data_IF_128128953666
#
_entry.id   IF_128128953666
#
_cell.length_a   1.000
_cell.length_b   1.000
_cell.length_c   1.000
_cell.angle_alpha   90.00
_cell.angle_beta   90.00
_cell.angle_gamma   90.00
#
_symmetry.space_group_name_H-M   'P 1'
#
loop_
_entity.id
_entity.type
_entity.pdbx_description
1 polymer ?
#
# COMPACT_ATOMS: atom_id res chain seq x y z
N UNK A 1 -7.95 16.69 18.96
CA UNK A 1 -8.73 15.35 18.15
C UNK A 1 -9.54 14.55 18.94
N UNK A 2 -10.67 14.13 18.56
CA UNK A 2 -11.28 13.68 19.24
C UNK A 2 -10.92 12.03 18.66
N UNK A 3 -10.67 10.82 19.52
CA UNK A 3 -10.37 9.18 19.17
C UNK A 3 -11.25 9.04 18.85
N UNK A 4 -12.60 9.27 17.87
CA UNK A 4 -13.41 8.65 17.45
C UNK A 4 -14.01 7.54 16.30
N UNK A 5 -14.60 6.75 15.94
CA UNK A 5 -15.04 5.54 15.30
C UNK A 5 -13.68 5.15 14.08
N UNK A 6 -14.03 6.70 13.51
CA UNK A 6 -13.29 6.85 11.97
C UNK A 6 -11.49 7.48 12.60
N UNK A 7 -11.40 7.88 13.39
CA UNK A 7 -9.65 7.90 13.91
C UNK A 7 -9.09 6.52 14.03
N UNK A 8 -10.08 5.41 14.58
CA UNK A 8 -9.49 4.01 14.90
C UNK A 8 -9.47 3.17 13.25
N UNK A 9 -11.01 3.85 12.47
CA UNK A 9 -10.56 2.97 11.33
C UNK A 9 -9.88 3.26 10.57
N UNK A 10 -8.88 4.21 10.84
CA UNK A 10 -7.85 4.89 10.11
C UNK A 10 -6.82 4.06 10.77
N UNK A 11 -6.35 4.42 11.80
CA UNK A 11 -5.17 3.75 12.60
C UNK A 11 -5.06 2.48 12.71
N UNK A 12 -6.10 1.66 12.97
CA UNK A 12 -5.69 0.26 12.93
C UNK A 12 -5.34 -0.61 11.77
N UNK A 13 -5.96 -0.82 10.92
CA UNK A 13 -6.06 -0.84 9.08
C UNK A 13 -4.26 -0.48 8.86
N UNK A 14 -4.15 1.13 8.87
CA UNK A 14 -3.06 1.86 8.78
C UNK A 14 -1.74 0.89 9.52
N UNK A 15 -1.58 0.80 10.55
CA UNK A 15 -0.73 0.23 10.85
C UNK A 15 -0.33 -1.30 10.99
N UNK A 16 -1.86 -1.97 10.42
CA UNK A 16 -1.23 -3.52 9.69
C UNK A 16 -1.08 -3.79 8.33
N UNK A 17 -1.65 -2.58 7.90
CA UNK A 17 -1.03 -2.38 6.49
C UNK A 17 0.69 -1.84 6.14
N UNK A 18 0.94 -1.10 7.13
CA UNK A 18 2.38 -0.56 7.43
C UNK A 18 3.33 -1.89 7.92
N UNK A 19 2.78 -3.08 8.41
CA UNK A 19 3.58 -4.41 8.80
C UNK A 19 3.83 -5.27 7.96
N UNK A 20 2.42 -5.05 7.12
CA UNK A 20 2.61 -6.06 6.23
C UNK A 20 3.58 -5.65 5.34
N UNK A 21 3.68 -4.23 4.62
CA UNK A 21 4.61 -3.52 3.98
C UNK A 21 6.06 -3.84 4.20
N UNK A 22 6.12 -3.84 5.55
CA UNK A 22 7.63 -4.23 5.76
C UNK A 22 7.86 -5.45 5.48
N UNK A 23 7.45 -6.27 5.79
CA UNK A 23 7.33 -7.95 5.48
C UNK A 23 7.39 -8.14 3.95
N UNK A 24 6.45 -7.64 2.94
CA UNK A 24 5.57 -8.17 1.77
C UNK A 24 6.75 -7.49 0.76
N UNK A 25 7.56 -5.68 1.23
CA UNK A 25 7.79 -5.17 0.13
C UNK A 25 9.56 -4.50 0.68
N UNK A 26 9.94 -4.35 1.84
CA UNK A 26 11.03 -3.73 2.54
C UNK A 26 12.26 -5.01 2.21
N UNK A 27 11.39 -6.41 2.57
CA UNK A 27 12.17 -7.83 2.37
C UNK A 27 12.77 -8.22 1.00
N UNK A 28 12.04 -8.07 0.07
CA UNK A 28 11.51 -8.10 -0.92
C UNK A 28 13.29 -6.92 -2.00
N UNK A 29 12.77 -5.74 -1.48
CA UNK A 29 13.90 -5.09 -1.97
C UNK A 29 15.32 -4.92 -1.17
N UNK A 30 15.58 -5.62 -0.23
CA UNK A 30 16.89 -6.29 -0.26
C UNK A 30 17.38 -7.67 -1.23
N UNK A 31 16.20 -8.40 -1.13
CA UNK A 31 16.40 -9.45 -1.64
C UNK A 31 15.32 -10.44 -2.17
N UNK A 32 15.03 -10.07 -3.42
CA UNK A 32 13.72 -10.82 -4.23
C UNK A 32 13.51 -12.20 -3.70
N UNK A 33 14.77 -12.81 -3.87
CA UNK A 33 14.68 -14.27 -4.13
C UNK A 33 14.03 -14.95 -2.64
N UNK A 34 13.94 -13.89 -1.56
CA UNK A 34 13.81 -14.08 -0.58
C UNK A 34 12.14 -13.56 -0.01
N UNK A 35 11.67 -12.91 -1.01
CA UNK A 35 10.40 -12.52 -0.78
C UNK A 35 9.68 -13.35 -1.84
N UNK A 36 10.15 -14.23 -2.86
CA UNK A 36 9.89 -15.28 -3.36
C UNK A 36 9.72 -16.74 -1.95
N UNK A 37 10.95 -16.60 -1.63
CA UNK A 37 11.20 -17.87 -0.99
C UNK A 37 10.05 -17.91 0.45
N UNK A 38 9.21 -16.87 0.89
CA UNK A 38 9.00 -16.33 1.97
C UNK A 38 6.80 -15.95 1.48
N UNK A 39 6.79 -16.66 -0.24
CA UNK A 39 5.65 -16.07 -0.68
C UNK A 39 4.90 -15.39 -1.05
N UNK A 40 5.40 -13.97 -1.05
CA UNK A 40 5.35 -13.16 -1.00
C UNK A 40 5.91 -11.74 -2.17
N UNK A 41 6.26 -12.45 -3.00
CA UNK A 41 6.70 -12.28 -4.30
C UNK A 41 6.83 -13.57 -4.86
N UNK A 42 6.22 -13.00 -6.26
CA UNK A 42 6.05 -14.35 -7.37
C UNK A 42 7.42 -14.38 -7.96
N UNK A 43 7.53 -15.85 -8.39
CA UNK A 43 8.62 -15.87 -9.22
C UNK A 43 8.79 -15.75 -10.71
N UNK A 44 10.24 -16.17 -11.49
CA UNK A 44 10.08 -15.50 -12.42
C UNK A 44 9.48 -16.45 -13.57
N UNK A 45 9.22 -18.08 -13.09
CA UNK A 45 8.35 -19.12 -14.09
C UNK A 45 6.77 -18.84 -13.73
N UNK A 46 6.26 -18.19 -13.07
CA UNK A 46 5.42 -17.07 -12.82
C UNK A 46 4.88 -15.87 -13.79
N UNK A 47 5.53 -15.03 -13.67
CA UNK A 47 5.58 -13.45 -14.20
C UNK A 47 6.63 -12.98 -15.01
N UNK A 48 7.72 -14.02 -15.64
CA UNK A 48 8.82 -13.93 -16.26
C UNK A 48 9.29 -12.64 -15.57
N UNK A 49 10.95 -12.64 -16.07
CA UNK A 49 11.73 -11.82 -15.93
C UNK A 49 11.26 -10.15 -15.68
N UNK A 50 10.82 -9.88 -16.51
CA UNK A 50 10.50 -8.55 -16.77
C UNK A 50 9.19 -8.35 -15.72
N UNK A 51 8.07 -8.81 -15.42
CA UNK A 51 7.88 -9.18 -13.99
C UNK A 51 8.28 -9.16 -12.87
N UNK A 52 9.24 -9.86 -12.82
CA UNK A 52 10.21 -10.00 -11.64
C UNK A 52 10.59 -8.57 -11.15
N UNK A 53 11.55 -7.69 -12.49
CA UNK A 53 12.33 -6.50 -12.65
C UNK A 53 10.59 -5.72 -12.34
N UNK A 54 9.49 -5.38 -12.67
CA UNK A 54 8.87 -4.97 -12.44
C UNK A 54 8.39 -4.21 -11.09
N UNK A 55 7.99 -5.85 -10.12
CA UNK A 55 7.55 -6.40 -9.01
C UNK A 55 8.91 -5.73 -7.79
N UNK A 56 9.99 -5.73 -8.28
CA UNK A 56 10.68 -5.16 -7.31
C UNK A 56 11.10 -3.80 -7.67
N UNK A 57 11.11 -3.04 -8.59
CA UNK A 57 10.51 -1.46 -8.58
C UNK A 57 9.62 -1.17 -7.54
N UNK A 58 8.29 -1.81 -7.55
CA UNK A 58 7.33 -1.60 -6.25
C UNK A 58 7.78 -1.76 -5.29
N UNK A 59 8.71 -2.36 -4.96
CA UNK A 59 8.90 -2.88 -3.39
C UNK A 59 10.24 -2.16 -3.17
N UNK A 60 11.05 -1.66 -4.10
CA UNK A 60 12.15 -0.63 -3.98
C UNK A 60 11.37 0.54 -3.52
N UNK A 61 10.82 1.09 -4.15
CA UNK A 61 9.56 2.36 -4.07
C UNK A 61 9.17 2.53 -2.95
N UNK A 62 8.12 1.29 -2.26
CA UNK A 62 7.66 1.14 -1.69
C UNK A 62 8.60 1.39 0.23
N UNK A 63 9.83 0.47 -0.09
CA UNK A 63 10.98 0.71 0.70
C UNK A 63 11.28 2.66 1.37
N UNK A 64 11.64 3.25 0.33
CA UNK A 64 12.16 4.23 0.55
C UNK A 64 11.02 5.50 0.14
N UNK A 65 10.01 5.21 0.00
CA UNK A 65 8.74 6.63 -0.27
C UNK A 65 7.87 5.93 0.88
N UNK A 66 6.96 4.54 0.50
CA UNK A 66 5.71 4.39 0.92
C UNK A 66 5.34 4.28 2.39
N UNK A 67 6.57 3.27 2.88
CA UNK A 67 6.26 2.95 4.10
C UNK A 67 7.48 3.71 5.38
N UNK A 68 7.99 4.72 4.91
CA UNK A 68 8.38 6.25 5.70
C UNK A 68 6.78 7.15 5.68
N UNK A 69 6.44 7.21 4.51
CA UNK A 69 5.46 8.21 4.63
C UNK A 69 4.23 7.66 5.55
N UNK A 70 4.03 6.39 5.02
CA UNK A 70 2.61 5.68 5.99
C UNK A 70 3.48 5.76 7.27
N UNK A 71 3.91 5.56 7.97
CA UNK A 71 4.65 5.47 9.46
C UNK A 71 5.09 7.25 9.90
N UNK A 72 5.66 7.75 9.11
CA UNK A 72 5.56 8.86 9.62
C UNK A 72 3.69 9.93 9.95
N UNK A 73 3.16 9.58 8.84
CA UNK A 73 1.74 9.56 8.68
C UNK A 73 0.50 9.46 9.83
N UNK A 74 0.85 8.33 10.49
CA UNK A 74 0.41 7.21 11.04
C UNK A 74 0.27 7.77 12.32
N UNK A 75 2.23 8.39 12.71
CA UNK A 75 2.38 8.76 14.14
C UNK A 75 1.91 10.74 14.14
N UNK A 76 2.03 11.19 13.21
CA UNK A 76 2.03 12.42 13.37
C UNK A 76 0.38 12.73 13.24
N UNK A 77 -0.38 11.76 12.97
CA UNK A 77 -2.01 11.64 13.05
C UNK A 77 -2.32 11.04 14.37
N UNK A 78 -1.70 10.42 14.96
CA UNK A 78 -1.93 9.93 16.16
C UNK A 78 -1.69 10.87 17.33
N UNK A 79 -0.59 11.55 17.13
CA UNK A 79 -0.28 12.79 17.46
C UNK A 79 -0.98 14.32 17.55
N UNK A 80 -2.28 14.37 16.93
CA UNK A 80 -2.61 14.90 16.23
C UNK A 80 -2.00 16.54 15.90
N UNK A 81 -0.79 16.24 15.35
CA UNK A 81 0.02 17.50 14.60
C UNK A 81 -0.78 17.31 13.32
N UNK A 82 -0.95 18.50 12.40
CA UNK A 82 -1.40 19.14 11.48
C UNK A 82 -0.28 18.66 10.08
N UNK A 83 1.13 18.53 10.46
CA UNK A 83 1.82 18.01 9.52
C UNK A 83 1.65 16.21 9.23
N UNK A 84 1.87 15.70 10.40
CA UNK A 84 1.02 13.92 10.22
C UNK A 84 -0.05 14.14 9.54
N UNK A 85 -1.45 14.91 9.54
CA UNK A 85 -2.19 14.63 8.30
C UNK A 85 -1.75 15.13 7.03
N UNK A 86 -1.09 16.04 6.75
CA UNK A 86 -0.79 16.26 5.76
C UNK A 86 0.45 14.67 4.80
N UNK A 87 1.15 14.55 5.54
CA UNK A 87 2.05 12.94 5.22
C UNK A 87 0.83 12.30 4.85
N UNK A 88 -0.01 11.46 6.14
CA UNK A 88 -0.92 10.57 5.97
C UNK A 88 -2.05 10.69 4.92
N UNK A 89 -2.10 11.97 4.23
CA UNK A 89 -3.18 12.48 2.89
C UNK A 89 -2.01 11.73 1.52
N UNK A 90 -0.58 11.85 2.01
CA UNK A 90 0.34 11.55 0.63
C UNK A 90 -0.21 9.90 0.87
N UNK A 91 0.40 9.34 1.82
CA UNK A 91 0.42 7.63 2.12
C UNK A 91 -1.16 7.23 1.95
N UNK A 92 -2.00 7.87 2.16
CA UNK A 92 -3.36 6.89 1.50
C UNK A 92 -3.90 7.25 -0.39
N UNK A 93 -3.12 8.48 -0.73
CA UNK A 93 -2.87 8.41 -2.21
C UNK A 93 -2.47 7.36 -2.94
N UNK A 94 -0.95 7.22 -2.22
CA UNK A 94 -0.31 6.00 -2.84
C UNK A 94 -1.35 4.67 -2.33
N UNK A 95 -1.75 4.68 -1.36
CA UNK A 95 -2.86 3.26 -0.82
C UNK A 95 -3.95 2.80 -1.83
N UNK A 96 -4.13 4.28 -2.24
CA UNK A 96 -4.91 4.00 -3.74
C UNK A 96 -4.55 3.43 -4.89
N UNK A 97 -4.05 4.30 -5.08
CA UNK A 97 -3.20 4.41 -6.40
C UNK A 97 -2.62 2.78 -7.18
N UNK A 98 -1.55 2.53 -6.41
CA UNK A 98 -0.98 1.23 -5.78
C UNK A 98 -1.56 -0.12 -6.80
N UNK A 99 -2.68 -0.36 -5.56
CA UNK A 99 -3.47 -1.27 -5.96
C UNK A 99 -4.52 -1.21 -7.40
N UNK A 100 -4.59 0.03 -7.35
CA UNK A 100 -5.52 -0.01 -8.98
C UNK A 100 -4.20 -0.23 -10.21
N UNK A 101 -2.81 -0.14 -9.96
CA UNK A 101 -1.94 -0.22 -11.24
C UNK A 101 -1.56 -1.50 -10.73
N UNK A 102 -1.78 -2.06 -9.82
CA UNK A 102 -1.20 -3.64 -9.92
C UNK A 102 -2.41 -4.22 -10.43
N UNK A 103 -3.91 -4.42 -10.03
CA UNK A 103 -5.01 -4.80 -10.90
C UNK A 103 -5.24 -4.51 -12.17
N UNK A 104 -4.71 -3.59 -12.34
CA UNK A 104 -4.67 -3.57 -14.09
C UNK A 104 -3.67 -4.29 -14.72
N UNK A 105 -2.24 -4.17 -14.13
CA UNK A 105 -1.40 -5.16 -14.61
C UNK A 105 -1.11 -6.46 -14.36
N UNK A 106 -2.05 -6.49 -13.85
CA UNK A 106 -2.31 -8.39 -13.76
C UNK A 106 -3.43 -8.44 -14.70
N UNK A 107 -4.71 -7.84 -15.08
CA UNK A 107 -5.35 -8.06 -16.04
C UNK A 107 -4.71 -7.99 -17.07
N UNK A 108 -4.11 -6.73 -17.38
CA UNK A 108 -3.08 -6.58 -19.11
C UNK A 108 -2.40 -7.90 -19.10
N UNK A 109 -1.73 -8.11 -17.96
CA UNK A 109 -0.60 -9.62 -18.53
C UNK A 109 -1.20 -10.62 -18.73
N UNK A 110 -2.61 -11.17 -18.17
CA UNK A 110 -3.30 -12.57 -18.07
C UNK A 110 -3.20 -13.39 -19.36
N UNK A 111 -2.54 -12.60 -20.84
CA UNK A 111 -2.98 -12.97 -22.03
C UNK A 111 -1.14 -12.90 -22.70
N UNK A 112 -0.44 -12.46 -22.26
CA UNK A 112 0.93 -12.73 -22.16
C UNK A 112 1.43 -14.05 -22.01
N UNK A 113 2.12 -13.84 -23.39
CA UNK A 113 3.55 -14.76 -23.31
C UNK A 113 4.12 -15.05 -21.87
N UNK A 114 4.24 -16.09 -21.16
CA UNK A 114 5.03 -16.72 -20.26
C UNK A 114 4.17 -16.29 -18.95
N UNK A 115 3.30 -15.09 -19.02
CA UNK A 115 2.49 -15.11 -17.74
C UNK A 115 1.90 -16.57 -17.37
N UNK A 116 1.86 -16.85 -16.07
CA UNK A 116 1.36 -18.41 -15.41
C UNK A 116 1.33 -18.25 -13.90
N UNK A 117 0.53 -16.89 -13.45
CA UNK A 117 0.31 -16.63 -12.29
C UNK A 117 -0.74 -17.92 -11.86
N UNK A 118 -0.70 -18.56 -10.62
CA UNK A 118 -0.56 -19.64 -10.18
C UNK A 118 -2.28 -19.35 -9.54
N UNK A 119 -2.36 -17.88 -8.57
CA UNK A 119 -3.12 -17.83 -7.34
C UNK A 119 -3.66 -16.29 -7.77
N UNK A 120 -4.35 -15.58 -8.35
CA UNK A 120 -5.03 -14.35 -8.95
C UNK A 120 -5.57 -14.05 -7.59
N UNK A 121 -6.41 -14.75 -6.95
CA UNK A 121 -7.45 -14.32 -6.10
C UNK A 121 -7.17 -13.48 -4.93
N UNK A 122 -5.72 -13.77 -3.79
CA UNK A 122 -5.39 -11.99 -3.16
C UNK A 122 -5.26 -10.94 -4.19
N UNK A 123 -5.31 -10.53 -5.30
CA UNK A 123 -5.03 -9.62 -6.07
C UNK A 123 -6.60 -9.04 -6.11
N UNK A 124 -7.56 -9.67 -6.37
CA UNK A 124 -8.76 -9.58 -6.48
C UNK A 124 -9.51 -9.34 -5.53
N UNK A 125 -9.24 -9.96 -4.38
CA UNK A 125 -9.93 -9.30 -3.12
C UNK A 125 -9.35 -8.48 -1.87
N UNK A 126 -7.93 -8.69 -2.39
CA UNK A 126 -6.95 -7.58 -1.18
C UNK A 126 -7.12 -6.28 -1.93
N UNK A 127 -6.64 -6.49 -2.91
CA UNK A 127 -6.33 -5.15 -3.67
C UNK A 127 -7.53 -4.19 -3.52
N UNK A 128 -8.78 -4.43 -3.62
CA UNK A 128 -9.95 -3.74 -3.98
C UNK A 128 -10.24 -3.28 -2.53
N UNK A 129 -9.91 -3.84 -1.62
CA UNK A 129 -10.34 -3.67 0.01
C UNK A 129 -9.28 -2.59 0.39
N UNK A 130 -7.73 -2.77 -0.32
CA UNK A 130 -7.05 -1.79 0.81
C UNK A 130 -7.31 -0.40 -0.50
N UNK A 131 -7.59 -0.04 -2.05
CA UNK A 131 -7.95 1.18 -2.48
C UNK A 131 -8.85 0.94 -2.08
N UNK A 132 -9.93 1.25 -1.45
CA UNK A 132 -11.30 1.59 -1.08
C UNK A 132 -11.24 2.12 0.25
N UNK A 133 -10.57 1.39 1.37
CA UNK A 133 -10.14 1.93 2.42
C UNK A 133 -9.00 2.71 2.82
N UNK A 134 -7.89 3.35 1.35
CA UNK A 134 -7.13 4.32 0.94
C UNK A 134 -7.46 5.82 0.75
N UNK A 135 -8.98 5.20 -0.44
CA UNK A 135 -9.89 6.05 -1.01
C UNK A 135 -10.69 7.08 0.52
N UNK A 136 -11.28 6.25 0.81
CA UNK A 136 -12.02 6.55 2.59
C UNK A 136 -11.07 7.46 3.29
N UNK A 137 -10.25 6.50 3.58
CA UNK A 137 -8.92 7.39 4.47
C UNK A 137 -8.61 9.02 4.05
N UNK A 138 -8.51 8.68 2.43
CA UNK A 138 -8.54 10.41 2.51
C UNK A 138 -9.26 11.30 2.47
N UNK A 139 -10.32 10.98 2.14
CA UNK A 139 -11.64 11.52 2.16
C UNK A 139 -12.00 12.15 3.64
N UNK A 140 -11.71 10.80 4.99
CA UNK A 140 -11.65 11.26 5.97
C UNK A 140 -10.77 12.38 6.50
N UNK A 141 -9.60 12.19 6.26
CA UNK A 141 -8.72 13.17 6.72
C UNK A 141 -8.70 14.59 5.92
N UNK A 142 -8.83 14.80 4.61
CA UNK A 142 -9.23 15.72 4.38
C UNK A 142 -10.19 16.79 4.72
N UNK A 143 -11.72 15.94 5.25
CA UNK A 143 -12.69 16.48 5.71
C UNK A 143 -12.28 17.09 7.32
N UNK A 144 -11.43 16.37 8.52
CA UNK A 144 -10.57 16.83 9.38
C UNK A 144 -9.70 18.12 8.57
N UNK A 145 -9.12 18.21 7.95
CA UNK A 145 -8.35 19.15 7.61
C UNK A 145 -9.47 20.58 7.45
N UNK A 146 -10.09 20.12 6.50
CA UNK A 146 -11.26 21.37 6.55
C UNK A 146 -12.46 21.97 7.26
N UNK A 147 -11.91 21.08 8.89
CA UNK A 147 -13.03 21.39 10.02
C UNK A 147 -11.92 22.42 10.72
N UNK A 148 -10.54 22.08 10.72
CA UNK A 148 -9.91 22.54 11.55
C UNK A 148 -9.26 24.04 10.68
N UNK A 149 -9.51 24.41 9.97
CA UNK A 149 -9.27 25.34 9.26
C UNK A 149 -10.41 26.33 9.14
N UNK A 150 -11.45 26.52 10.08
CA UNK A 150 -12.88 26.77 10.49
C UNK A 150 -12.47 27.59 11.96
N UNK A 151 -11.63 26.71 12.85
CA UNK A 151 -11.95 27.68 14.05
C UNK A 151 -10.67 28.23 14.74
#
# INVERSE_FOLDING_TARGET
>A
MKRDIGFWLLQVPGWLLLFYLVYAQAIPAFSYETGVAMGTQEPADQITEVGVAFWYGFAFADLVTYIPLLAAGLIGHYLGKTWGRVIICAALGITFYWPVVCLAAVMAARNAAGWNLINESPYWIILPLIALWGAWGLWFILKELQQGNKS
#
